data_IF_913541641938
#
_entry.id   IF_913541641938
#
_cell.length_a   1.000
_cell.length_b   1.000
_cell.length_c   1.000
_cell.angle_alpha   90.00
_cell.angle_beta   90.00
_cell.angle_gamma   90.00
#
_symmetry.space_group_name_H-M   'P 1'
#
loop_
_entity.id
_entity.type
_entity.pdbx_description
1 polymer ?
#
# COMPACT_ATOMS: atom_id res chain seq x y z
N UNK A 1 12.62 11.29 -4.61
CA UNK A 1 11.11 12.06 -4.87
C UNK A 1 9.98 11.38 -5.43
N UNK A 2 8.59 10.68 -4.54
CA UNK A 2 8.11 9.40 -4.90
C UNK A 2 6.80 10.24 -5.34
N UNK A 3 6.35 9.79 -6.44
CA UNK A 3 5.07 10.59 -7.10
C UNK A 3 3.90 9.98 -6.31
N UNK A 4 2.84 10.95 -6.17
CA UNK A 4 1.46 10.48 -5.19
C UNK A 4 0.67 11.06 -6.19
N UNK A 5 0.03 10.17 -7.09
CA UNK A 5 -1.39 10.56 -7.66
C UNK A 5 -2.77 11.09 -6.59
N UNK A 6 -2.59 10.70 -5.97
CA UNK A 6 -3.63 11.02 -4.65
C UNK A 6 -3.43 12.59 -3.45
N UNK A 7 -1.97 12.81 -3.60
CA UNK A 7 -1.86 14.12 -3.22
C UNK A 7 -2.71 15.39 -3.08
N UNK A 8 -3.32 15.37 -4.62
CA UNK A 8 -4.12 16.38 -4.51
C UNK A 8 -5.29 16.46 -4.60
N UNK A 9 -5.99 15.19 -4.58
CA UNK A 9 -7.33 15.23 -4.21
C UNK A 9 -8.47 16.10 -3.85
N UNK A 10 -9.59 16.31 -4.71
CA UNK A 10 -10.32 17.31 -4.21
C UNK A 10 -11.17 17.07 -3.44
N UNK A 11 -12.09 18.01 -2.79
CA UNK A 11 -13.07 17.46 -2.02
C UNK A 11 -14.01 16.69 -2.81
N UNK A 12 -14.91 15.52 -1.93
CA UNK A 12 -16.24 14.70 -2.47
C UNK A 12 -17.35 15.88 -2.38
N UNK A 13 -18.06 15.54 -3.45
CA UNK A 13 -19.69 16.33 -3.59
C UNK A 13 -20.77 15.82 -3.68
N UNK A 14 -21.90 15.92 -3.06
CA UNK A 14 -22.89 15.38 -3.26
C UNK A 14 -23.59 14.95 -4.82
N UNK A 15 -24.87 14.51 -5.18
CA UNK A 15 -25.34 14.75 -6.65
C UNK A 15 -25.90 15.84 -6.71
N UNK A 16 -26.33 16.65 -5.68
CA UNK A 16 -26.54 18.06 -5.56
C UNK A 16 -25.84 18.86 -5.70
N UNK A 17 -24.40 18.76 -5.57
CA UNK A 17 -22.98 19.48 -5.29
C UNK A 17 -22.59 19.86 -4.13
N UNK A 18 -23.02 19.63 -3.29
CA UNK A 18 -22.82 20.28 -2.19
C UNK A 18 -21.18 19.08 -1.36
N UNK A 19 -20.44 19.98 -0.72
CA UNK A 19 -19.20 19.38 -0.45
C UNK A 19 -19.53 18.06 0.98
N UNK A 20 -19.04 16.92 0.73
CA UNK A 20 -19.22 16.02 1.46
C UNK A 20 -18.33 16.28 2.69
N UNK A 21 -18.64 15.66 3.90
CA UNK A 21 -18.06 16.11 5.46
C UNK A 21 -18.51 14.43 5.91
N UNK A 22 -17.37 14.19 7.24
CA UNK A 22 -17.29 13.04 7.62
C UNK A 22 -17.28 13.48 9.44
N UNK A 23 -17.94 13.07 10.42
CA UNK A 23 -17.60 13.82 11.78
C UNK A 23 -16.65 12.29 12.44
N UNK A 24 -15.72 12.64 12.83
CA UNK A 24 -14.76 12.27 13.56
C UNK A 24 -14.44 12.26 15.11
N UNK A 25 -14.07 11.52 15.86
CA UNK A 25 -13.98 11.65 17.52
C UNK A 25 -12.35 11.37 17.99
N UNK A 26 -11.66 12.08 17.44
CA UNK A 26 -10.61 12.06 17.73
C UNK A 26 -9.79 11.74 19.18
N UNK A 27 -9.17 10.68 19.36
CA UNK A 27 -8.80 10.08 21.09
C UNK A 27 -8.31 11.23 21.30
N UNK A 28 -7.30 12.22 21.23
CA UNK A 28 -6.41 13.55 21.31
C UNK A 28 -7.51 14.34 21.79
N UNK A 29 -8.80 14.82 21.35
CA UNK A 29 -9.83 15.77 22.17
C UNK A 29 -10.59 14.95 23.00
N UNK A 30 -10.82 14.00 23.62
CA UNK A 30 -11.07 13.78 24.90
C UNK A 30 -12.84 13.48 24.40
N UNK A 31 -12.84 13.09 23.60
CA UNK A 31 -14.52 12.46 23.09
C UNK A 31 -15.08 14.00 22.07
N UNK A 32 -14.54 14.95 22.20
CA UNK A 32 -14.79 16.22 21.17
C UNK A 32 -14.72 15.99 19.60
N UNK A 33 -16.35 15.81 19.09
CA UNK A 33 -16.35 15.58 17.71
C UNK A 33 -15.57 16.68 16.53
N UNK A 34 -15.42 16.33 15.45
CA UNK A 34 -14.60 16.86 14.30
C UNK A 34 -15.12 17.01 13.00
N UNK A 35 -15.08 17.88 12.89
CA UNK A 35 -15.83 17.88 10.85
C UNK A 35 -14.22 17.60 10.01
N UNK A 36 -14.14 16.58 9.64
CA UNK A 36 -13.10 16.18 8.39
C UNK A 36 -14.08 16.36 6.98
N UNK A 37 -13.21 16.78 5.86
CA UNK A 37 -13.86 17.17 4.40
C UNK A 37 -13.57 15.15 4.03
N UNK A 38 -14.81 14.89 3.13
CA UNK A 38 -13.93 13.46 2.38
C UNK A 38 -13.72 13.90 1.10
N UNK A 39 -12.62 13.28 0.79
CA UNK A 39 -11.86 13.05 -0.52
C UNK A 39 -12.71 12.52 -1.20
N UNK A 40 -12.98 12.87 -2.48
CA UNK A 40 -13.09 12.02 -3.70
C UNK A 40 -12.31 10.41 -3.63
N UNK A 41 -12.82 9.52 -4.13
CA UNK A 41 -12.04 8.15 -4.21
C UNK A 41 -10.95 8.31 -4.34
N UNK A 42 -10.20 7.49 -3.67
CA UNK A 42 -7.95 7.28 -4.41
C UNK A 42 -8.70 6.84 -6.06
N UNK A 43 -7.58 6.84 -7.10
CA UNK A 43 -6.80 6.48 -8.56
C UNK A 43 -5.76 6.05 -8.01
N UNK A 44 -5.26 4.84 -8.85
CA UNK A 44 -4.31 3.98 -8.72
C UNK A 44 -3.64 4.25 -10.44
N UNK A 45 -3.77 4.86 -11.58
CA UNK A 45 -4.28 4.67 -12.72
C UNK A 45 -2.64 4.98 -13.28
N UNK A 46 -1.86 5.92 -12.31
CA UNK A 46 -0.54 5.43 -13.31
C UNK A 46 0.30 4.18 -12.83
N UNK A 47 -0.42 3.19 -11.62
CA UNK A 47 0.51 1.90 -11.47
C UNK A 47 0.20 0.76 -12.54
N UNK A 48 -1.71 1.79 -13.01
CA UNK A 48 -1.93 0.30 -14.05
C UNK A 48 -1.18 0.38 -15.41
N UNK A 49 -1.07 2.02 -15.81
CA UNK A 49 -0.09 2.45 -17.06
C UNK A 49 1.04 1.40 -16.96
N UNK A 50 1.91 2.55 -15.95
CA UNK A 50 3.06 1.68 -15.52
C UNK A 50 3.30 -0.03 -15.97
N UNK A 51 2.59 -1.07 -15.51
CA UNK A 51 2.41 -2.28 -15.45
C UNK A 51 1.52 -2.58 -16.80
N UNK A 52 0.94 -1.84 -17.17
CA UNK A 52 0.93 -2.23 -18.69
C UNK A 52 1.87 -1.70 -19.68
N UNK A 53 2.83 -0.52 -19.33
CA UNK A 53 3.93 -0.51 -20.47
C UNK A 53 4.99 -1.66 -20.29
N UNK A 54 5.18 -1.82 -18.85
CA UNK A 54 6.57 -3.06 -18.34
C UNK A 54 5.78 -4.25 -19.41
N UNK A 55 4.44 -4.82 -19.11
CA UNK A 55 3.73 -5.96 -19.83
C UNK A 55 4.13 -5.92 -21.39
N UNK A 56 3.98 -4.87 -22.01
CA UNK A 56 3.84 -4.61 -23.76
C UNK A 56 5.88 -4.36 -23.39
N UNK A 57 6.32 -3.56 -23.17
CA UNK A 57 8.22 -3.87 -23.03
C UNK A 57 8.36 -5.94 -23.07
N UNK A 58 7.90 -6.44 -21.94
CA UNK A 58 8.30 -7.63 -21.74
C UNK A 58 7.95 -8.88 -22.85
N UNK A 59 6.64 -8.29 -23.12
CA UNK A 59 5.95 -9.35 -24.28
C UNK A 59 6.60 -8.65 -25.89
N UNK A 60 7.05 -7.94 -26.17
CA UNK A 60 7.70 -7.16 -26.87
C UNK A 60 9.62 -8.18 -27.27
N UNK A 61 10.20 -8.32 -26.25
CA UNK A 61 11.30 -8.42 -25.83
C UNK A 61 11.06 -10.28 -25.33
N UNK A 62 10.07 -10.86 -26.39
CA UNK A 62 10.62 -12.19 -26.60
C UNK A 62 11.96 -13.23 -26.10
N UNK A 63 12.79 -12.29 -25.91
CA UNK A 63 14.27 -12.91 -24.88
C UNK A 63 14.69 -12.30 -23.82
N UNK A 64 13.81 -11.59 -23.31
CA UNK A 64 14.43 -10.98 -21.61
C UNK A 64 14.89 -12.50 -20.29
N UNK A 65 13.71 -13.97 -20.56
CA UNK A 65 14.83 -14.85 -20.27
C UNK A 65 16.00 -15.20 -20.19
N UNK A 66 16.67 -14.18 -21.23
CA UNK A 66 18.31 -14.92 -21.67
C UNK A 66 19.36 -13.62 -20.76
N UNK A 67 18.56 -12.55 -20.58
CA UNK A 67 19.28 -11.55 -20.18
C UNK A 67 19.28 -11.81 -18.22
N UNK A 68 17.86 -12.60 -17.53
CA UNK A 68 17.81 -12.53 -16.70
C UNK A 68 17.61 -14.06 -16.03
N UNK A 69 18.89 -14.49 -16.54
CA UNK A 69 19.32 -15.78 -15.81
C UNK A 69 19.47 -15.71 -14.07
N UNK A 70 18.26 -15.54 -13.44
CA UNK A 70 18.73 -15.32 -12.01
C UNK A 70 19.58 -16.61 -11.63
N UNK A 71 20.95 -16.39 -11.37
CA UNK A 71 21.61 -17.23 -10.79
C UNK A 71 21.29 -17.58 -9.55
N UNK A 72 20.98 -18.41 -8.70
CA UNK A 72 20.13 -19.15 -7.66
C UNK A 72 20.43 -18.05 -6.88
N UNK A 73 19.72 -17.27 -5.98
CA UNK A 73 19.72 -16.27 -5.48
C UNK A 73 19.63 -17.39 -3.31
N UNK A 74 21.24 -17.19 -3.19
CA UNK A 74 21.47 -18.33 -2.19
C UNK A 74 20.84 -17.21 -0.94
N UNK A 75 19.72 -17.42 -0.65
CA UNK A 75 18.86 -16.21 0.14
C UNK A 75 19.36 -16.84 2.30
N UNK A 76 19.95 -16.09 2.63
CA UNK A 76 20.46 -16.17 3.71
C UNK A 76 19.43 -16.78 4.80
N UNK A 77 19.43 -17.57 5.90
CA UNK A 77 18.56 -17.32 6.85
C UNK A 77 18.00 -16.34 7.39
N UNK A 78 16.47 -16.35 7.94
CA UNK A 78 16.55 -14.93 8.79
C UNK A 78 16.95 -14.82 9.97
N UNK A 79 17.50 -13.29 10.90
CA UNK A 79 18.29 -13.49 11.71
C UNK A 79 17.68 -14.13 12.87
N UNK A 80 16.43 -14.29 13.14
CA UNK A 80 15.91 -15.07 14.45
C UNK A 80 15.97 -16.23 14.22
N UNK A 81 16.36 -17.10 13.11
CA UNK A 81 16.73 -18.44 13.24
C UNK A 81 17.94 -18.72 13.68
N UNK A 82 18.51 -18.08 14.31
CA UNK A 82 20.28 -18.07 15.09
C UNK A 82 19.24 -17.93 16.54
N UNK A 83 18.15 -18.33 17.00
CA UNK A 83 17.69 -17.93 18.51
C UNK A 83 16.88 -18.77 18.44
N UNK A 84 16.50 -19.70 19.93
CA UNK A 84 15.69 -20.40 20.29
C UNK A 84 14.51 -19.97 20.26
N UNK A 85 13.65 -20.83 19.35
CA UNK A 85 12.30 -20.33 19.23
C UNK A 85 11.26 -20.80 20.34
N UNK A 86 10.91 -19.99 21.49
CA UNK A 86 10.17 -20.61 22.43
C UNK A 86 8.94 -21.04 22.06
N UNK A 87 8.29 -22.33 23.22
CA UNK A 87 7.32 -23.26 22.47
C UNK A 87 5.87 -22.26 22.90
N UNK A 88 5.08 -22.13 22.37
CA UNK A 88 3.74 -21.65 22.28
C UNK A 88 3.14 -22.38 23.97
N UNK A 89 3.72 -23.17 24.32
CA UNK A 89 3.50 -24.16 25.57
C UNK A 89 3.91 -23.12 27.37
N UNK A 90 4.92 -22.27 26.36
CA UNK A 90 5.85 -21.54 27.63
C UNK A 90 4.87 -19.83 28.01
N UNK A 91 3.92 -19.91 27.20
CA UNK A 91 3.31 -18.42 27.00
C UNK A 91 1.53 -18.60 28.02
N UNK A 92 1.52 -19.90 27.91
CA UNK A 92 0.04 -20.02 28.01
C UNK A 92 -0.45 -20.58 29.66
N UNK A 93 0.83 -20.22 30.19
CA UNK A 93 0.61 -20.34 32.12
C UNK A 93 1.20 -19.30 32.76
N UNK A 94 0.88 -18.22 32.03
CA UNK A 94 1.37 -16.68 32.74
C UNK A 94 -0.54 -16.32 33.01
#
# INVERSE_FOLDING_TARGET
LHFNENANRVQGVTKTGEATYVIKYPKGRKGAAVLRRVLESPTYEYAQELLAEIVKECTDKENVEAEFAVEPVIVPPPLCAQFPHPEKADFVKQ
#
